data_IF_930692410051
#
_entry.id   IF_930692410051
#
_cell.length_a   1.000
_cell.length_b   1.000
_cell.length_c   1.000
_cell.angle_alpha   90.00
_cell.angle_beta   90.00
_cell.angle_gamma   90.00
#
_symmetry.space_group_name_H-M   'P 1'
#
loop_
_entity.id
_entity.type
_entity.pdbx_description
1 polymer ?
#
# COMPACT_ATOMS: atom_id res chain seq x y z
N UNK A 1 27.13 17.72 -7.89
CA UNK A 1 27.88 16.40 -7.55
C UNK A 1 26.85 15.77 -5.79
N UNK A 2 26.00 16.27 -5.14
CA UNK A 2 24.98 16.12 -4.41
C UNK A 2 24.31 15.31 -4.78
N UNK A 3 23.71 14.80 -5.64
CA UNK A 3 22.52 14.19 -6.29
C UNK A 3 23.32 12.83 -6.58
N UNK A 4 24.81 12.35 -6.60
CA UNK A 4 24.66 11.06 -6.97
C UNK A 4 24.98 10.68 -5.49
N UNK A 5 25.23 11.06 -4.54
CA UNK A 5 25.69 10.54 -3.06
C UNK A 5 24.14 9.93 -2.76
N UNK A 6 23.16 11.19 -2.78
CA UNK A 6 21.93 10.63 -2.46
C UNK A 6 21.34 9.56 -3.19
N UNK A 7 21.56 8.89 -4.27
CA UNK A 7 21.03 8.45 -4.94
C UNK A 7 21.66 7.17 -4.55
N UNK A 8 23.07 6.81 -4.03
CA UNK A 8 23.95 5.72 -3.58
C UNK A 8 23.29 5.45 -2.18
N UNK A 9 23.27 6.70 -1.23
CA UNK A 9 22.83 6.18 -0.08
C UNK A 9 21.37 5.66 0.00
N UNK A 10 20.24 6.36 -0.70
CA UNK A 10 19.06 5.04 -1.22
C UNK A 10 19.31 4.10 -1.49
N UNK A 11 20.03 3.77 -2.57
CA UNK A 11 20.53 2.63 -3.58
C UNK A 11 20.38 1.56 -1.90
N UNK A 12 21.39 1.63 -1.18
CA UNK A 12 21.99 1.12 0.21
C UNK A 12 20.51 0.83 0.90
N UNK A 13 20.00 1.71 1.24
CA UNK A 13 18.67 1.18 2.03
C UNK A 13 17.53 0.71 1.45
N UNK A 14 17.40 0.71 0.32
CA UNK A 14 15.83 0.44 -0.86
C UNK A 14 15.77 -0.89 -0.28
N UNK A 15 17.15 -2.22 -0.25
CA UNK A 15 16.33 -3.45 0.07
C UNK A 15 16.25 -3.70 1.13
N UNK A 16 16.72 -2.96 2.65
CA UNK A 16 16.27 -2.84 3.50
C UNK A 16 14.98 -2.71 3.66
N UNK A 17 14.85 -1.31 3.22
CA UNK A 17 13.23 -0.83 3.22
C UNK A 17 12.10 -1.87 2.89
N UNK A 18 12.61 -2.46 1.55
CA UNK A 18 11.85 -3.15 0.75
C UNK A 18 11.43 -4.31 1.47
N UNK A 19 12.14 -5.34 2.23
CA UNK A 19 12.12 -6.24 3.21
C UNK A 19 10.91 -5.56 4.53
N UNK A 20 11.49 -4.92 4.58
CA UNK A 20 10.59 -4.24 5.89
C UNK A 20 9.12 -4.19 5.21
N UNK A 21 8.92 -3.49 4.16
CA UNK A 21 7.52 -3.44 3.18
C UNK A 21 6.65 -4.40 3.09
N UNK A 22 7.26 -5.70 2.90
CA UNK A 22 6.55 -6.95 2.69
C UNK A 22 6.74 -7.77 3.99
N UNK A 23 7.34 -7.43 5.28
CA UNK A 23 7.49 -8.09 6.40
C UNK A 23 5.92 -7.10 6.96
N UNK A 24 6.39 -6.27 6.95
CA UNK A 24 4.53 -4.80 7.60
C UNK A 24 3.74 -5.07 6.82
N UNK A 25 3.20 -5.69 5.55
CA UNK A 25 2.18 -5.91 4.66
C UNK A 25 1.85 -7.48 5.46
N UNK A 26 2.74 -8.33 5.25
CA UNK A 26 2.63 -9.32 5.94
C UNK A 26 2.22 -9.44 7.48
N UNK A 27 2.46 -9.13 7.98
CA UNK A 27 2.46 -8.70 9.39
C UNK A 27 1.08 -8.08 10.03
N UNK A 28 0.45 -7.45 8.94
CA UNK A 28 -0.68 -6.02 9.34
C UNK A 28 -2.01 -6.99 8.99
N UNK A 29 -1.89 -8.42 7.85
CA UNK A 29 -2.69 -9.36 7.74
C UNK A 29 -2.67 -10.43 8.53
N UNK A 30 -1.56 -10.55 8.74
CA UNK A 30 -1.36 -11.70 10.14
C UNK A 30 -2.20 -11.75 11.30
N UNK A 31 -2.13 -10.48 12.05
CA UNK A 31 -2.18 -9.79 13.14
C UNK A 31 -4.18 -9.76 13.23
N UNK A 32 -4.88 -9.82 12.53
CA UNK A 32 -6.26 -9.56 12.77
C UNK A 32 -6.71 -11.08 12.28
N UNK A 33 -6.09 -11.42 11.24
CA UNK A 33 -6.06 -13.35 11.21
C UNK A 33 -6.20 -14.14 11.79
N UNK A 34 -5.24 -14.36 13.04
CA UNK A 34 -4.61 -14.85 14.07
C UNK A 34 -5.71 -14.42 15.19
N UNK A 35 -5.94 -12.66 15.41
CA UNK A 35 -7.31 -12.59 16.22
C UNK A 35 -8.67 -13.20 15.66
N UNK A 36 -9.33 -13.46 14.64
CA UNK A 36 -9.91 -14.30 14.13
C UNK A 36 -10.08 -16.06 14.65
N UNK A 37 -9.05 -16.26 14.16
CA UNK A 37 -8.46 -17.72 14.17
C UNK A 37 -9.04 -17.90 15.62
N UNK A 38 -8.78 -17.20 16.47
CA UNK A 38 -8.97 -17.58 18.11
C UNK A 38 -10.15 -17.17 18.60
N UNK A 39 -10.82 -16.34 17.86
CA UNK A 39 -12.07 -15.67 18.97
C UNK A 39 -13.55 -16.65 18.07
N UNK A 40 -13.15 -17.20 16.77
CA UNK A 40 -14.30 -17.65 15.94
C UNK A 40 -14.75 -16.60 15.27
N UNK A 41 -15.36 -17.65 14.32
CA UNK A 41 -16.14 -16.72 13.01
C UNK A 41 -17.43 -16.69 13.61
N UNK A 42 -18.02 -17.61 14.56
CA UNK A 42 -19.38 -17.73 14.82
C UNK A 42 -19.50 -16.70 15.86
N UNK A 43 -20.55 -15.44 15.82
CA UNK A 43 -21.09 -14.65 16.85
C UNK A 43 -21.30 -15.32 17.80
N UNK A 44 -20.65 -15.53 18.87
CA UNK A 44 -21.22 -15.96 20.42
C UNK A 44 -22.38 -14.76 20.52
N UNK A 45 -23.11 -14.95 20.51
CA UNK A 45 -24.45 -14.08 20.51
C UNK A 45 -24.13 -13.18 22.03
N UNK A 46 -23.32 -13.91 23.10
CA UNK A 46 -22.92 -13.15 24.30
C UNK A 46 -21.59 -12.40 24.40
N UNK A 47 -21.47 -11.11 24.83
CA UNK A 47 -20.31 -10.75 25.08
C UNK A 47 -19.61 -11.71 26.26
N UNK A 48 -20.06 -12.05 27.06
CA UNK A 48 -19.46 -12.82 28.05
C UNK A 48 -18.82 -13.75 27.69
N UNK A 49 -19.07 -14.34 27.01
CA UNK A 49 -18.71 -15.81 26.19
C UNK A 49 -17.33 -15.85 25.42
N UNK A 50 -16.93 -14.64 24.32
CA UNK A 50 -16.13 -14.13 23.69
C UNK A 50 -15.37 -13.60 25.09
N UNK A 51 -15.48 -12.98 25.94
CA UNK A 51 -14.31 -12.74 27.19
C UNK A 51 -13.40 -13.89 27.62
N UNK A 52 -14.48 -14.89 27.73
CA UNK A 52 -14.00 -15.95 27.97
C UNK A 52 -13.37 -16.83 27.52
N UNK A 53 -13.52 -16.66 26.17
CA UNK A 53 -12.49 -17.36 25.41
C UNK A 53 -11.62 -15.99 24.83
N UNK A 54 -11.41 -15.33 24.88
CA UNK A 54 -9.93 -14.05 24.73
C UNK A 54 -9.31 -14.33 26.25
N UNK A 55 -9.92 -14.79 27.55
CA UNK A 55 -8.64 -14.88 28.77
C UNK A 55 -8.26 -16.29 28.14
N UNK A 56 -8.49 -17.10 27.98
CA UNK A 56 -8.52 -18.41 27.78
C UNK A 56 -6.95 -18.28 26.83
N UNK A 57 -6.93 -17.75 25.76
CA UNK A 57 -6.24 -17.36 24.16
C UNK A 57 -5.77 -16.43 24.47
N UNK A 58 -5.29 -16.07 26.14
CA UNK A 58 -4.77 -14.47 25.68
C UNK A 58 -2.75 -14.30 25.28
N UNK A 59 -2.16 -15.76 25.45
CA UNK A 59 -0.99 -15.69 24.85
C UNK A 59 -1.27 -15.26 23.47
N UNK A 60 -1.95 -16.12 22.26
CA UNK A 60 -2.20 -15.61 21.37
C UNK A 60 -2.88 -14.43 20.85
N UNK A 61 -3.56 -13.67 22.03
CA UNK A 61 -4.01 -12.36 21.75
C UNK A 61 -2.86 -11.73 21.62
N UNK A 62 -2.13 -11.77 22.83
CA UNK A 62 -1.03 -10.80 22.65
C UNK A 62 0.14 -10.95 21.82
N UNK A 63 0.38 -11.95 21.36
CA UNK A 63 0.77 -12.63 19.71
C UNK A 63 0.24 -11.62 18.67
N UNK A 64 -0.85 -11.65 18.45
CA UNK A 64 -1.44 -10.61 17.46
C UNK A 64 -1.55 -9.15 17.91
N UNK A 65 -1.45 -8.83 18.88
CA UNK A 65 -1.24 -7.47 19.56
C UNK A 65 0.63 -7.31 18.80
N UNK A 66 1.42 -7.93 19.26
CA UNK A 66 2.57 -8.22 19.19
C UNK A 66 2.98 -7.80 17.43
N UNK A 67 2.14 -8.97 16.73
CA UNK A 67 2.14 -8.57 15.44
C UNK A 67 1.63 -7.40 14.97
N UNK A 68 0.43 -6.73 14.83
CA UNK A 68 -0.18 -5.82 15.07
C UNK A 68 1.06 -4.53 15.24
N UNK A 69 1.77 -4.34 16.38
CA UNK A 69 2.44 -3.51 16.83
C UNK A 69 3.63 -3.38 16.04
N UNK A 70 4.45 -4.75 15.33
CA UNK A 70 5.39 -4.62 14.57
C UNK A 70 5.04 -4.27 13.25
N UNK A 71 3.86 -4.58 12.75
CA UNK A 71 3.16 -4.08 11.53
C UNK A 71 3.47 -2.69 11.14
N UNK A 72 2.80 -1.93 12.19
CA UNK A 72 2.33 -0.28 12.51
C UNK A 72 3.65 -0.07 12.16
N UNK A 73 5.16 -0.37 12.98
CA UNK A 73 6.28 0.26 13.32
C UNK A 73 6.66 0.05 11.89
N UNK A 74 6.64 -1.12 11.33
CA UNK A 74 7.29 -1.09 10.15
C UNK A 74 6.69 -0.59 8.33
N UNK A 75 5.36 0.13 8.67
CA UNK A 75 4.82 0.87 7.99
C UNK A 75 5.21 2.65 8.13
N UNK A 76 5.22 2.87 9.27
CA UNK A 76 5.67 4.15 10.03
C UNK A 76 7.42 4.28 9.14
N UNK A 77 8.03 3.50 9.47
CA UNK A 77 9.32 2.89 8.86
C UNK A 77 9.54 3.40 7.30
N UNK A 78 8.64 2.50 6.74
CA UNK A 78 8.62 2.98 5.25
C UNK A 78 8.12 4.22 4.82
N UNK A 79 7.28 4.76 5.18
CA UNK A 79 6.36 6.10 5.27
C UNK A 79 7.63 6.99 5.37
N UNK A 80 8.86 6.98 6.79
CA UNK A 80 9.86 7.78 7.21
C UNK A 80 10.84 7.93 5.82
N UNK A 81 11.09 6.53 5.42
CA UNK A 81 11.85 6.49 3.84
C UNK A 81 11.28 7.27 2.84
N UNK A 82 10.08 7.11 2.64
CA UNK A 82 9.68 7.55 1.43
C UNK A 82 9.77 9.28 2.05
N UNK A 83 9.23 9.83 2.62
CA UNK A 83 9.40 11.45 3.03
C UNK A 83 10.26 11.70 3.43
N UNK A 84 11.64 11.09 3.75
CA UNK A 84 13.09 11.62 3.24
C UNK A 84 13.13 11.60 1.75
N UNK A 85 13.28 11.00 1.51
CA UNK A 85 13.54 10.77 0.04
C UNK A 85 12.46 11.90 -1.18
N UNK A 86 11.31 12.23 -0.37
CA UNK A 86 10.50 13.23 -1.31
C UNK A 86 10.97 14.95 -0.34
N UNK A 87 11.82 14.67 0.82
CA UNK A 87 12.24 16.09 1.19
C UNK A 87 13.35 16.47 0.57
N UNK A 88 14.31 14.95 0.12
CA UNK A 88 15.66 15.51 -0.36
C UNK A 88 15.32 16.26 -2.03
N UNK A 89 14.46 15.98 -2.27
CA UNK A 89 13.89 16.59 -3.56
C UNK A 89 13.00 17.25 -4.01
N UNK A 90 11.97 18.11 -3.15
CA UNK A 90 11.61 19.25 -2.68
C UNK A 90 11.21 20.01 -1.28
N UNK A 91 11.98 21.24 -1.13
CA UNK A 91 12.28 22.03 -0.20
C UNK A 91 11.06 22.39 0.39
N UNK A 92 9.85 22.58 -0.16
CA UNK A 92 8.55 22.75 -0.14
C UNK A 92 7.38 22.14 1.16
N UNK A 93 8.40 20.81 1.30
CA UNK A 93 7.66 19.39 1.69
C UNK A 93 8.04 20.41 3.61
N UNK A 94 6.98 20.50 4.30
CA UNK A 94 7.01 20.80 5.42
C UNK A 94 7.79 19.85 6.93
N UNK A 95 8.82 20.65 7.86
CA UNK A 95 8.93 19.65 8.69
C UNK A 95 8.34 18.98 9.55
N UNK A 96 7.33 19.34 9.92
CA UNK A 96 5.88 19.15 10.92
C UNK A 96 5.66 17.54 10.67
N UNK A 97 5.51 17.48 9.33
CA UNK A 97 4.91 15.96 8.25
C UNK A 97 5.81 15.15 9.29
N UNK A 98 6.90 14.97 9.15
CA UNK A 98 8.02 13.82 10.07
C UNK A 98 7.70 13.88 11.46
N UNK A 99 7.24 14.90 11.99
CA UNK A 99 7.06 14.51 13.46
C UNK A 99 5.69 13.84 13.65
N UNK A 100 4.86 14.48 12.69
CA UNK A 100 3.70 13.96 12.60
C UNK A 100 3.53 12.33 12.53
N UNK A 101 4.08 11.88 11.48
CA UNK A 101 4.25 10.64 11.48
C UNK A 101 4.87 9.95 12.26
N UNK A 102 6.09 10.33 13.34
CA UNK A 102 6.71 9.52 13.67
C UNK A 102 5.74 9.21 15.35
N UNK A 103 5.59 11.05 15.79
CA UNK A 103 4.88 10.78 17.09
C UNK A 103 3.06 9.65 16.64
N UNK A 104 2.45 9.95 15.94
CA UNK A 104 1.09 9.55 15.60
C UNK A 104 1.78 7.86 14.91
N UNK A 105 2.58 7.46 14.35
CA UNK A 105 2.25 6.07 13.81
C UNK A 105 3.52 5.52 15.43
N UNK A 106 4.55 5.94 16.08
CA UNK A 106 5.02 5.19 17.14
C UNK A 106 4.38 5.41 17.97
N UNK A 107 3.27 6.36 18.14
CA UNK A 107 2.18 6.48 19.43
C UNK A 107 1.53 5.70 19.22
N UNK A 108 0.65 5.26 18.17
CA UNK A 108 -0.87 4.91 17.63
C UNK A 108 0.22 3.25 18.37
N UNK A 109 1.09 2.70 17.60
CA UNK A 109 1.49 1.45 18.03
C UNK A 109 1.99 0.97 19.29
N UNK A 110 2.28 2.29 20.00
CA UNK A 110 2.48 2.03 21.36
C UNK A 110 1.35 2.15 22.32
N UNK A 111 0.24 2.68 22.14
CA UNK A 111 -1.16 2.74 23.42
C UNK A 111 -1.85 1.72 22.49
N UNK A 112 -1.84 0.91 21.08
CA UNK A 112 -2.44 -0.05 20.72
C UNK A 112 -1.98 -1.62 21.63
N UNK A 113 -0.74 -1.60 21.61
CA UNK A 113 0.23 -2.30 22.53
C UNK A 113 -0.37 -2.52 24.21
N UNK A 114 0.07 -0.97 24.74
CA UNK A 114 -0.67 -1.42 26.06
C UNK A 114 -1.90 -1.42 26.36
N UNK A 115 -2.84 -0.50 25.35
CA UNK A 115 -4.08 -0.98 26.25
C UNK A 115 -4.53 -2.26 25.68
N UNK A 116 -3.94 -3.25 25.03
CA UNK A 116 -4.21 -4.35 24.83
C UNK A 116 -3.95 -5.26 25.54
N UNK A 117 -2.33 -4.99 25.78
CA UNK A 117 -1.59 -5.98 26.79
C UNK A 117 -2.61 -5.60 28.50
N UNK A 118 -3.18 -4.10 28.88
CA UNK A 118 -3.76 -3.86 29.83
C UNK A 118 -5.64 -4.75 29.97
N UNK A 119 -6.19 -4.97 28.57
CA UNK A 119 -7.39 -5.53 28.51
C UNK A 119 -7.24 -7.02 29.37
N UNK A 120 -6.11 -7.73 28.10
CA UNK A 120 -5.55 -9.07 28.33
C UNK A 120 -5.45 -9.48 29.95
N UNK A 121 -4.63 -8.29 30.66
CA UNK A 121 -4.44 -8.73 32.11
C UNK A 121 -5.66 -8.71 33.12
N UNK A 122 -6.56 -7.87 32.35
CA UNK A 122 -7.99 -7.25 32.98
C UNK A 122 -9.04 -8.41 33.07
N UNK A 123 -9.17 -8.89 31.66
CA UNK A 123 -10.12 -10.46 31.36
C UNK A 123 -9.63 -11.58 31.83
N UNK A 124 -7.88 -11.32 32.24
CA UNK A 124 -7.44 -12.73 33.02
C UNK A 124 -8.17 -12.89 34.56
N UNK A 125 -7.78 -11.30 34.74
CA UNK A 125 -8.60 -11.57 36.86
C UNK A 125 -9.68 -11.41 36.96
N UNK A 126 -10.89 -10.88 35.86
CA UNK A 126 -12.48 -11.13 35.56
C UNK A 126 -12.41 -12.45 35.36
N UNK A 127 -12.03 -13.43 34.17
CA UNK A 127 -12.47 -14.55 34.31
C UNK A 127 -11.69 -15.59 35.21
N UNK A 128 -10.12 -15.46 36.21
CA UNK A 128 -10.64 -16.20 37.17
C UNK A 128 -10.17 -16.34 38.65
N UNK A 129 -10.85 -14.56 39.24
CA UNK A 129 -11.16 -13.94 40.01
C UNK A 129 -12.56 -13.41 40.15
N UNK A 130 -13.14 -12.81 39.11
CA UNK A 130 -14.07 -12.33 39.32
C UNK A 130 -15.60 -13.10 39.23
N UNK A 131 -16.72 -12.19 39.58
CA UNK A 131 -17.89 -12.60 39.40
C UNK A 131 -18.63 -13.16 38.15
N UNK A 132 -17.94 -13.00 37.26
CA UNK A 132 -18.06 -13.12 35.65
C UNK A 132 -19.61 -12.67 35.10
N UNK A 133 -19.97 -10.81 35.89
CA UNK A 133 -20.99 -10.37 35.35
C UNK A 133 -20.45 -9.45 34.32
N UNK A 134 -21.34 -9.11 34.14
CA UNK A 134 -21.86 -7.57 32.77
C UNK A 134 -21.15 -6.98 33.21
N UNK A 135 -21.35 -5.99 34.68
CA UNK A 135 -21.11 -5.14 35.07
C UNK A 135 -19.31 -4.61 35.47
N UNK A 136 -19.00 -5.97 35.68
CA UNK A 136 -17.36 -6.27 35.97
C UNK A 136 -16.65 -6.34 34.74
N UNK A 137 -17.27 -6.91 33.50
CA UNK A 137 -16.17 -6.73 32.44
C UNK A 137 -16.73 -5.32 31.30
N UNK A 138 -17.53 -4.77 31.98
CA UNK A 138 -17.99 -3.19 31.35
C UNK A 138 -16.47 -1.91 31.79
N UNK A 139 -16.87 -2.64 33.48
CA UNK A 139 -15.74 -1.79 34.18
C UNK A 139 -14.14 -2.38 33.95
N UNK A 140 -13.48 -3.79 33.25
CA UNK A 140 -12.47 -3.96 32.97
C UNK A 140 -12.16 -3.58 31.67
N UNK A 141 -13.32 -3.33 30.69
CA UNK A 141 -13.51 -2.91 28.94
C UNK A 141 -13.37 -0.75 29.08
N UNK A 142 -13.63 -0.73 30.42
CA UNK A 142 -13.67 1.11 29.95
C UNK A 142 -12.26 1.43 30.26
N UNK A 143 -12.27 1.72 29.06
CA UNK A 143 -10.81 3.11 29.16
C UNK A 143 -11.10 4.32 29.27
N UNK A 144 -12.24 4.88 29.57
CA UNK A 144 -12.79 6.29 29.81
C UNK A 144 -12.29 7.24 28.32
N UNK A 145 -11.51 8.47 29.32
CA UNK A 145 -10.65 9.20 28.15
C UNK A 145 -9.42 8.80 27.72
N UNK A 146 -8.88 8.08 27.86
CA UNK A 146 -7.99 7.48 27.51
C UNK A 146 -8.05 6.92 26.06
N UNK A 147 -9.31 6.06 25.47
CA UNK A 147 -9.41 6.29 24.07
C UNK A 147 -9.50 7.14 23.51
N UNK A 148 -9.00 8.77 23.65
CA UNK A 148 -9.48 9.97 23.01
C UNK A 148 -7.48 10.17 22.23
N UNK A 149 -6.58 9.51 23.14
CA UNK A 149 -5.16 9.66 22.97
C UNK A 149 -5.06 8.68 21.62
N UNK A 150 -5.94 7.51 22.16
CA UNK A 150 -5.81 6.48 20.63
C UNK A 150 -6.54 7.01 19.59
N UNK A 151 -7.30 7.69 19.21
CA UNK A 151 -8.19 8.40 18.14
C UNK A 151 -7.18 9.58 17.45
N UNK A 152 -6.96 10.16 18.61
CA UNK A 152 -5.43 11.21 18.45
C UNK A 152 -4.40 10.68 17.61
N UNK A 153 -3.81 9.74 17.76
CA UNK A 153 -2.52 8.97 17.06
C UNK A 153 -3.00 8.43 16.61
N UNK A 154 -4.20 7.70 15.50
CA UNK A 154 -4.89 7.56 14.98
C UNK A 154 -4.78 8.20 13.73
N UNK A 155 -5.69 9.30 13.93
CA UNK A 155 -5.53 10.65 12.74
C UNK A 155 -4.55 11.54 12.52
N UNK A 156 -3.24 11.37 13.38
CA UNK A 156 -2.34 12.03 13.52
C UNK A 156 -1.40 11.46 12.31
N UNK A 157 -1.26 9.63 12.53
CA UNK A 157 -0.73 8.90 11.53
C UNK A 157 -1.58 8.68 10.51
N UNK A 158 -3.23 8.90 10.07
CA UNK A 158 -3.51 8.57 9.31
C UNK A 158 -3.70 9.97 7.77
N UNK A 159 -3.22 11.14 8.44
CA UNK A 159 -2.75 12.10 8.15
C UNK A 159 -1.65 12.36 7.53
N UNK A 160 -0.74 11.71 8.23
CA UNK A 160 0.94 11.77 8.15
C UNK A 160 1.30 10.92 6.60
N UNK A 161 0.35 9.80 6.75
CA UNK A 161 0.69 8.71 5.53
C UNK A 161 -0.13 9.51 4.24
N UNK A 162 -1.45 9.93 4.53
CA UNK A 162 -1.76 11.06 3.14
C UNK A 162 -0.79 12.19 2.73
N UNK A 163 0.08 12.78 3.53
CA UNK A 163 0.69 13.87 3.15
C UNK A 163 2.08 13.26 2.69
N UNK A 164 2.50 12.27 2.87
CA UNK A 164 3.78 11.37 2.59
C UNK A 164 3.23 10.53 1.52
N UNK A 165 2.50 10.06 1.10
CA UNK A 165 1.51 9.60 -0.35
C UNK A 165 1.24 10.60 -1.11
N UNK A 166 1.36 11.51 -1.28
CA UNK A 166 0.88 12.77 -1.89
C UNK A 166 2.34 13.53 -2.21
N UNK A 167 3.20 13.59 -1.52
CA UNK A 167 4.25 14.11 -1.57
C UNK A 167 5.19 13.04 -2.55
N UNK A 168 5.26 12.18 -2.07
CA UNK A 168 6.42 10.87 -2.67
C UNK A 168 5.18 10.92 -4.00
N UNK A 169 4.38 10.70 -4.23
CA UNK A 169 3.95 10.93 -6.07
C UNK A 169 4.12 12.05 -6.56
N UNK A 170 3.91 13.54 -5.87
CA UNK A 170 4.40 14.68 -6.31
C UNK A 170 6.15 15.11 -6.81
N UNK A 171 6.79 14.20 -6.05
CA UNK A 171 8.53 14.04 -6.63
C UNK A 171 8.75 13.10 -7.21
N UNK A 172 7.54 12.15 -7.79
CA UNK A 172 7.83 10.88 -8.49
C UNK A 172 8.70 10.05 -8.04
N UNK A 173 8.53 10.16 -6.75
CA UNK A 173 8.79 8.88 -5.94
C UNK A 173 8.04 7.46 -6.17
N UNK A 174 6.40 7.65 -5.99
CA UNK A 174 6.02 6.59 -6.19
C UNK A 174 5.05 7.02 -7.59
N UNK A 175 4.43 5.64 -8.34
CA UNK A 175 3.68 6.41 -9.24
C UNK A 175 2.53 6.72 -9.06
N UNK A 176 1.43 7.49 -9.93
CA UNK A 176 0.16 7.92 -9.86
C UNK A 176 -1.31 7.22 -8.64
N UNK A 177 -0.68 5.93 -9.53
CA UNK A 177 -1.48 5.06 -9.31
C UNK A 177 -0.94 4.26 -7.73
N UNK A 178 0.18 4.28 -7.29
CA UNK A 178 0.57 3.46 -5.80
C UNK A 178 0.25 4.96 -4.97
N UNK A 179 0.70 6.26 -5.31
CA UNK A 179 0.05 7.46 -4.77
C UNK A 179 -1.19 7.45 -3.97
N UNK A 180 -2.54 7.32 -5.42
CA UNK A 180 -3.21 7.19 -5.11
C UNK A 180 -4.00 6.09 -3.92
N UNK A 181 -3.34 4.63 -4.22
CA UNK A 181 -3.73 4.00 -3.25
C UNK A 181 -3.46 3.79 -1.73
N UNK A 182 -2.15 4.75 -1.79
CA UNK A 182 -1.57 5.19 -0.43
C UNK A 182 -2.48 5.60 0.41
N UNK A 183 -3.11 6.60 -0.36
CA UNK A 183 -4.33 7.48 0.47
C UNK A 183 -5.25 6.91 0.43
N UNK A 184 -5.82 6.08 -0.29
CA UNK A 184 -7.20 5.18 0.23
C UNK A 184 -7.01 4.32 1.01
N UNK A 185 -5.65 3.46 1.54
CA UNK A 185 -5.62 2.95 2.36
C UNK A 185 -5.41 3.63 3.53
N UNK A 186 -4.98 4.99 3.97
CA UNK A 186 -5.21 5.99 4.98
C UNK A 186 -6.63 5.67 5.08
N UNK A 187 -7.25 5.90 4.06
CA UNK A 187 -8.53 6.39 5.00
C UNK A 187 -9.52 5.61 4.95
N UNK A 188 -9.50 4.50 4.84
CA UNK A 188 -9.58 2.91 5.36
C UNK A 188 -9.45 2.68 6.79
N UNK A 189 -7.86 2.80 6.94
CA UNK A 189 -7.91 2.64 7.87
C UNK A 189 -8.06 3.78 9.31
N UNK A 190 -8.71 4.63 9.08
CA UNK A 190 -9.31 5.38 9.93
C UNK A 190 -10.84 5.12 9.80
N UNK A 191 -11.80 4.65 9.07
CA UNK A 191 -12.69 4.40 9.11
C UNK A 191 -13.09 2.88 9.03
N UNK A 192 -12.02 2.21 9.27
CA UNK A 192 -12.04 0.68 9.66
C UNK A 192 -13.30 -0.24 8.93
N UNK A 193 -13.66 0.62 7.90
CA UNK A 193 -14.83 -0.21 6.74
C UNK A 193 -14.58 -1.67 6.32
N UNK A 194 -13.43 -2.16 6.38
CA UNK A 194 -12.64 -3.04 6.09
C UNK A 194 -12.70 -3.98 7.19
N UNK A 195 -13.36 -5.68 7.44
CA UNK A 195 -12.54 -6.21 8.42
C UNK A 195 -11.21 -6.62 8.61
N UNK A 196 -10.51 -6.37 7.37
CA UNK A 196 -8.85 -6.97 7.07
C UNK A 196 -8.88 -5.95 5.99
N UNK A 197 -7.32 -5.61 6.55
CA UNK A 197 -6.42 -4.35 5.84
C UNK A 197 -6.13 -4.72 4.59
N UNK A 198 -6.57 -5.33 3.60
CA UNK A 198 -5.97 -5.81 1.68
C UNK A 198 -5.52 -4.86 1.57
N UNK A 199 -6.13 -3.57 1.36
CA UNK A 199 -6.07 -2.41 0.58
C UNK A 199 -4.64 -2.31 1.34
N UNK A 200 -4.18 -2.30 2.45
CA UNK A 200 -2.68 -1.18 3.14
C UNK A 200 -2.27 -2.64 2.69
N UNK A 201 -2.16 -3.37 2.65
CA UNK A 201 -0.97 -4.89 2.38
C UNK A 201 -0.72 -5.20 1.27
N UNK A 202 -1.72 -4.33 0.31
CA UNK A 202 -1.39 -4.94 -0.76
C UNK A 202 -0.26 -3.52 -1.05
N UNK A 203 -0.40 -2.27 -0.97
CA UNK A 203 -0.08 -1.65 -1.32
C UNK A 203 1.56 -1.59 -0.87
N UNK A 204 1.78 -2.42 0.07
CA UNK A 204 2.91 -2.31 1.25
C UNK A 204 3.91 -3.48 0.10
N UNK A 205 2.86 -4.32 -0.15
CA UNK A 205 3.71 -5.11 -0.84
C UNK A 205 4.00 -4.59 -2.37
N UNK A 206 3.08 -4.02 -2.66
CA UNK A 206 3.45 -2.91 -4.28
C UNK A 206 4.80 -2.08 -3.93
N UNK A 207 4.68 -1.74 -2.59
CA UNK A 207 5.89 -1.16 -2.50
C UNK A 207 7.47 -1.84 -2.00
N UNK A 208 6.99 -2.69 -1.21
CA UNK A 208 8.27 -3.43 -1.34
C UNK A 208 8.71 -4.09 -2.75
N UNK A 209 8.04 -4.29 -3.33
CA UNK A 209 8.27 -5.14 -4.84
C UNK A 209 8.88 -3.86 -5.99
N UNK A 210 8.37 -2.73 -5.72
CA UNK A 210 8.83 -1.42 -6.53
C UNK A 210 10.10 -1.28 -6.01
N UNK A 211 10.48 -1.01 -4.39
CA UNK A 211 11.88 -0.79 -4.27
C UNK A 211 12.75 -1.60 -3.91
N UNK A 212 12.33 -3.35 -4.04
CA UNK A 212 13.06 -4.50 -4.62
C UNK A 212 13.25 -4.26 -5.92
N UNK A 213 13.01 -4.28 -7.06
CA UNK A 213 12.75 -4.19 -8.29
C UNK A 213 13.45 -3.22 -8.77
N UNK A 214 14.28 -2.36 -8.57
CA UNK A 214 15.26 -0.79 -8.85
C UNK A 214 15.78 -1.75 -10.02
N UNK A 215 15.36 -1.30 -10.94
CA UNK A 215 16.03 -1.63 -12.37
C UNK A 215 15.40 -1.96 -13.77
N UNK A 216 13.90 -1.88 -13.49
CA UNK A 216 13.13 -2.30 -14.53
C UNK A 216 12.31 -1.21 -15.53
N UNK A 217 12.19 -0.97 -16.77
CA UNK A 217 11.45 0.35 -17.71
C UNK A 217 10.26 0.21 -16.70
N UNK A 218 10.13 0.25 -15.28
CA UNK A 218 8.73 1.13 -15.05
C UNK A 218 9.13 1.58 -13.26
N UNK A 219 10.59 1.86 -13.09
CA UNK A 219 11.09 2.50 -12.13
C UNK A 219 10.79 4.26 -12.55
N UNK A 220 10.32 4.72 -11.50
CA UNK A 220 10.26 6.23 -11.45
C UNK A 220 11.43 7.06 -11.45
N UNK A 221 11.05 8.12 -12.95
CA UNK A 221 12.59 8.39 -12.99
C UNK A 221 13.56 9.25 -11.82
N UNK A 222 12.77 9.61 -10.64
CA UNK A 222 13.27 10.59 -10.01
C UNK A 222 14.08 8.99 -8.57
N UNK A 223 14.04 8.27 -8.83
CA UNK A 223 14.73 7.39 -8.12
C UNK A 223 16.27 6.78 -9.00
N UNK A 224 16.57 7.33 -10.17
CA UNK A 224 17.35 7.51 -10.93
C UNK A 224 18.08 8.83 -11.07
N UNK A 225 17.55 9.74 -11.21
CA UNK A 225 18.12 11.05 -11.40
C UNK A 225 18.32 12.08 -10.05
N UNK A 226 17.76 11.61 -8.88
CA UNK A 226 17.49 12.05 -7.52
C UNK A 226 16.94 13.13 -7.64
N UNK A 227 16.37 13.65 -8.98
CA UNK A 227 15.82 15.12 -8.82
C UNK A 227 13.71 15.11 -8.58
N UNK A 228 13.61 15.77 -8.25
CA UNK A 228 12.15 15.74 -8.73
C UNK A 228 11.27 15.80 -9.99
N UNK A 229 11.06 14.77 -10.74
CA UNK A 229 10.29 14.37 -12.30
C UNK A 229 8.60 13.59 -11.43
N UNK A 230 7.80 14.51 -11.52
CA UNK A 230 6.68 13.93 -11.31
C UNK A 230 6.55 13.07 -12.77
N UNK A 231 5.56 11.57 -12.01
CA UNK A 231 4.91 10.73 -13.17
C UNK A 231 3.96 11.44 -13.79
N UNK A 232 4.56 11.48 -15.22
CA UNK A 232 3.62 11.30 -16.24
C UNK A 232 2.15 11.13 -15.76
N UNK A 233 0.71 11.77 -16.88
CA UNK A 233 -0.37 11.83 -16.36
C UNK A 233 -0.50 10.55 -17.21
N UNK A 234 -1.81 9.60 -16.91
CA UNK A 234 -2.69 8.83 -17.46
C UNK A 234 -3.06 9.35 -19.44
N UNK A 235 -3.26 10.56 -19.26
CA UNK A 235 -3.35 11.58 -21.40
C UNK A 235 -2.27 11.68 -21.56
N UNK A 236 -1.20 12.28 -20.51
CA UNK A 236 0.71 12.50 -21.76
C UNK A 236 0.73 10.96 -21.94
N UNK A 237 0.47 9.78 -21.23
CA UNK A 237 1.25 8.90 -21.64
C UNK A 237 0.25 8.66 -22.83
N UNK A 238 -0.67 8.60 -22.58
CA UNK A 238 -1.51 8.04 -23.53
C UNK A 238 -1.16 8.50 -25.04
N UNK A 239 -1.18 10.63 -25.13
CA UNK A 239 -0.59 11.12 -26.04
C UNK A 239 1.08 10.37 -26.42
N UNK A 240 1.84 9.87 -25.27
CA UNK A 240 3.25 9.70 -26.02
C UNK A 240 3.17 8.58 -26.78
N UNK A 241 2.14 7.62 -26.41
CA UNK A 241 1.95 6.36 -27.19
C UNK A 241 1.57 6.62 -28.33
N UNK A 242 0.67 7.59 -28.10
CA UNK A 242 -0.34 8.07 -29.72
C UNK A 242 0.84 8.64 -30.76
N UNK A 243 1.82 9.52 -29.75
CA UNK A 243 2.45 10.25 -31.03
C UNK A 243 4.11 9.05 -31.49
N UNK A 244 3.91 8.08 -30.37
CA UNK A 244 5.06 7.04 -30.72
C UNK A 244 4.17 6.29 -31.91
N UNK A 245 3.52 5.63 -31.82
CA UNK A 245 2.77 5.13 -32.95
C UNK A 245 2.62 6.09 -34.04
N UNK A 246 2.35 7.10 -34.13
CA UNK A 246 2.59 8.05 -35.11
C UNK A 246 3.61 8.04 -35.70
N UNK A 247 5.15 8.28 -34.87
CA UNK A 247 5.75 8.35 -35.65
C UNK A 247 6.62 7.24 -36.51
N UNK A 248 6.17 5.80 -35.31
CA UNK A 248 6.07 4.54 -36.39
C UNK A 248 5.30 4.44 -37.39
N UNK A 249 4.39 5.10 -38.31
CA UNK A 249 3.26 4.82 -38.82
C UNK A 249 3.97 5.92 -39.79
N UNK A 250 4.81 6.99 -39.32
CA UNK A 250 5.32 8.29 -40.57
C UNK A 250 6.75 7.91 -41.03
N UNK A 251 7.40 7.31 -40.55
CA UNK A 251 9.06 6.75 -41.16
C UNK A 251 8.52 5.69 -41.86
N UNK A 252 7.41 5.29 -42.60
CA UNK A 252 7.12 3.79 -43.49
C UNK A 252 7.02 4.78 -44.50
N UNK A 253 7.81 5.45 -45.43
CA UNK A 253 7.78 6.51 -46.95
C UNK A 253 7.71 5.18 -47.47
N UNK A 254 6.54 4.40 -47.97
CA UNK A 254 7.34 3.74 -48.97
C UNK A 254 7.08 4.12 -50.40
N UNK A 255 9.03 4.34 -50.56
CA UNK A 255 9.45 4.53 -51.91
C UNK A 255 8.35 4.43 -52.91
N UNK A 256 7.50 4.60 -53.87
CA UNK A 256 6.29 3.70 -55.13
C UNK A 256 7.25 3.13 -55.95
N UNK A 257 7.54 1.58 -56.04
CA UNK A 257 7.95 0.74 -56.89
C UNK A 257 7.19 1.48 -58.05
N UNK A 258 8.29 1.42 -59.20
CA UNK A 258 7.92 1.95 -60.78
C UNK A 258 7.32 0.97 -61.16
N UNK A 259 5.77 1.65 -61.65
CA UNK A 259 4.92 0.73 -62.45
C UNK A 259 5.52 0.36 -63.88
N UNK A 260 5.96 -0.70 -63.55
CA UNK A 260 6.69 -1.59 -65.46
C UNK A 260 5.68 -2.54 -65.71
N UNK A 261 5.31 -2.40 -66.40
CA UNK A 261 4.22 -3.45 -67.34
C UNK A 261 5.34 -4.47 -68.21
N UNK A 262 4.76 -5.66 -68.00
CA UNK A 262 5.46 -6.69 -68.74
C UNK A 262 4.88 -8.03 -68.72
N UNK A 263 4.61 -8.68 -68.98
CA UNK A 263 3.87 -9.88 -69.39
C UNK A 263 4.62 -11.53 -69.28
N UNK A 264 3.48 -12.74 -68.34
CA UNK A 264 3.64 -13.65 -68.78
C UNK A 264 5.15 -14.28 -68.05
N UNK A 265 5.17 -15.43 -67.37
CA UNK A 265 5.02 -17.03 -67.30
C UNK A 265 5.12 -17.57 -65.53
N UNK A 266 3.68 -18.26 -65.87
CA UNK A 266 3.18 -19.66 -65.41
C UNK A 266 4.74 -20.59 -64.42
N UNK A 267 4.68 -21.06 -63.27
CA UNK A 267 4.84 -22.30 -62.44
C UNK A 267 4.51 -22.64 -61.43
N UNK A 268 3.23 -22.99 -60.88
CA UNK A 268 2.70 -23.59 -59.68
C UNK A 268 3.60 -23.76 -58.17
N UNK A 269 3.55 -23.87 -57.09
CA UNK A 269 3.03 -24.93 -56.15
C UNK A 269 2.76 -24.00 -54.76
N UNK A 270 1.17 -23.96 -54.04
CA UNK A 270 1.46 -23.95 -52.62
C UNK A 270 0.41 -23.69 -51.86
N UNK A 271 -0.64 -23.84 -52.09
CA UNK A 271 -1.87 -22.78 -51.32
C UNK A 271 -2.37 -23.08 -50.03
N UNK A 272 -2.70 -21.78 -49.54
CA UNK A 272 -3.53 -21.25 -48.29
C UNK A 272 -3.05 -22.03 -46.87
N UNK A 273 -4.44 -21.63 -45.93
CA UNK A 273 -5.24 -19.79 -45.88
C UNK A 273 -4.78 -18.97 -44.75
N UNK A 274 -5.36 -17.61 -45.42
CA UNK A 274 -5.79 -16.76 -44.98
C UNK A 274 -7.29 -16.82 -44.18
N UNK A 275 -7.64 -16.68 -42.96
CA UNK A 275 -9.08 -15.04 -43.16
C UNK A 275 -8.60 -14.43 -41.75
N UNK A 276 -8.36 -12.78 -41.82
CA UNK A 276 -9.61 -11.95 -42.06
C UNK A 276 -10.73 -11.96 -41.07
N UNK A 277 -10.60 -10.85 -40.26
CA UNK A 277 -11.93 -9.93 -39.88
C UNK A 277 -12.74 -9.88 -39.09
N UNK A 278 -12.60 -9.32 -37.90
CA UNK A 278 -13.61 -8.35 -37.27
C UNK A 278 -15.13 -8.90 -37.41
N UNK A 279 -15.47 -8.78 -36.00
CA UNK A 279 -16.67 -8.20 -35.88
C UNK A 279 -17.12 -7.58 -34.81
N UNK A 280 -17.55 -6.17 -34.62
CA UNK A 280 -17.58 -5.46 -33.66
C UNK A 280 -19.05 -5.77 -33.68
N UNK A 281 -19.47 -5.66 -32.01
CA UNK A 281 -21.05 -5.90 -31.92
C UNK A 281 -21.57 -4.20 -31.18
N UNK A 282 -22.38 -3.66 -32.02
CA UNK A 282 -23.06 -2.46 -31.93
C UNK A 282 -24.55 -2.89 -32.57
N UNK A 283 -25.44 -2.73 -30.73
CA UNK A 283 -27.10 -1.99 -31.46
C UNK A 283 -27.85 -2.97 -30.13
N UNK A 284 -28.78 -2.40 -29.92
CA UNK A 284 -29.43 -1.28 -29.94
C UNK A 284 -30.59 -0.68 -29.13
N UNK A 285 -30.54 0.75 -28.81
CA UNK A 285 -32.01 1.11 -27.25
C UNK A 285 -33.20 0.50 -28.30
N UNK A 286 -34.05 -0.28 -27.74
CA UNK A 286 -35.98 0.15 -27.49
C UNK A 286 -36.28 0.69 -25.99
#
# INVERSE_FOLDING_TARGET
MVTNELVEAETRDRRRVAIVAVLAAVLTLAAPLVARAIIGTDPTDNALTRALVQADNRGAILLSAALSVLGLLGITFVLDFLLRGARARDTSIQPYVRILLLVGGIGLALFTGVIQAITSLRLEHWATEGTQTWEELRDASNYGPYVFFGIAAQLAFAFAFVLVSLNAMRVGLLTRFLGYLGVISAVLFVLAVLPLPIVQAYWLAMIGLLLWNVRGPREPPAWQLGEAVPWPSSAELREQRVRAAEARRGGGEREPEPVGAGDDAEADAGARPVPASARKKRKKRR
#
